data_IF_111780852059
#
_entry.id   IF_111780852059
#
_cell.length_a   1.000
_cell.length_b   1.000
_cell.length_c   1.000
_cell.angle_alpha   90.00
_cell.angle_beta   90.00
_cell.angle_gamma   90.00
#
_symmetry.space_group_name_H-M   'P 1'
#
loop_
_entity.id
_entity.type
_entity.pdbx_description
1 polymer ?
#
# COMPACT_ATOMS: atom_id res chain seq x y z
N UNK A 1 10.73 5.00 3.42
CA UNK A 1 10.13 3.99 3.53
C UNK A 1 9.58 2.84 2.70
N UNK A 2 8.44 4.13 2.23
CA UNK A 2 7.70 3.57 0.74
C UNK A 2 8.89 2.65 0.03
N UNK A 3 9.26 3.45 -0.20
CA UNK A 3 9.98 3.26 -1.53
C UNK A 3 10.82 1.81 -1.42
N UNK A 4 11.22 1.32 -0.19
CA UNK A 4 11.86 0.18 0.49
C UNK A 4 11.08 -1.17 0.46
N UNK A 5 9.83 -0.86 1.05
CA UNK A 5 8.89 -1.60 1.19
C UNK A 5 8.36 -2.53 0.12
N UNK A 6 8.44 -1.35 -1.33
CA UNK A 6 7.88 -1.64 -2.91
C UNK A 6 9.32 -2.04 -3.34
N UNK A 7 10.52 -1.92 -3.03
CA UNK A 7 11.90 -2.75 -3.76
C UNK A 7 11.93 -3.91 -3.26
N UNK A 8 11.77 -4.45 -1.68
CA UNK A 8 11.16 -5.72 -1.08
C UNK A 8 10.20 -6.60 -1.89
N UNK A 9 9.36 -6.02 -1.78
CA UNK A 9 8.42 -6.59 -2.76
C UNK A 9 8.56 -7.34 -4.11
N UNK A 10 8.85 -5.86 -4.60
CA UNK A 10 9.18 -6.26 -5.84
C UNK A 10 10.50 -7.67 -6.42
N UNK A 11 11.40 -7.09 -5.69
CA UNK A 11 12.78 -8.10 -5.22
C UNK A 11 11.98 -10.00 -5.11
N UNK A 12 11.13 -9.47 -3.99
CA UNK A 12 10.47 -10.92 -3.76
C UNK A 12 9.41 -11.50 -4.78
N UNK A 13 8.87 -10.45 -5.30
CA UNK A 13 8.30 -11.32 -6.54
C UNK A 13 9.21 -11.50 -8.01
N UNK A 14 10.13 -10.93 -7.81
CA UNK A 14 11.05 -11.52 -9.17
C UNK A 14 11.43 -13.04 -8.79
N UNK A 15 12.26 -13.23 -7.58
CA UNK A 15 12.41 -14.27 -7.22
C UNK A 15 11.83 -15.33 -6.92
N UNK A 16 10.58 -15.11 -6.24
CA UNK A 16 9.90 -16.02 -5.38
C UNK A 16 8.85 -16.07 -6.57
N UNK A 17 8.58 -15.82 -7.16
CA UNK A 17 7.11 -15.97 -7.71
C UNK A 17 7.15 -17.43 -8.59
N UNK A 18 8.40 -18.09 -8.83
CA UNK A 18 8.12 -19.12 -9.86
C UNK A 18 8.84 -20.32 -9.14
N UNK A 19 8.03 -21.12 -8.66
CA UNK A 19 8.58 -21.87 -7.58
C UNK A 19 9.55 -23.04 -8.41
N UNK A 20 9.27 -23.40 -9.38
CA UNK A 20 10.63 -24.10 -10.23
C UNK A 20 12.28 -23.66 -10.25
N UNK A 21 12.39 -22.30 -9.95
CA UNK A 21 13.53 -21.79 -10.20
C UNK A 21 14.75 -22.31 -8.67
N UNK A 22 14.05 -22.20 -7.73
CA UNK A 22 14.56 -22.71 -6.58
C UNK A 22 14.04 -24.05 -5.82
N UNK A 23 13.04 -25.19 -6.64
CA UNK A 23 12.75 -26.38 -6.05
C UNK A 23 12.03 -25.93 -4.78
N UNK A 24 11.26 -25.02 -4.67
CA UNK A 24 10.18 -24.26 -3.45
C UNK A 24 9.20 -25.86 -3.19
N UNK A 25 9.13 -26.12 -1.74
CA UNK A 25 7.84 -26.76 -1.65
C UNK A 25 6.26 -25.78 -1.51
N UNK A 26 5.72 -26.79 -1.76
CA UNK A 26 4.32 -26.15 -1.91
C UNK A 26 3.69 -25.26 -0.68
N UNK A 27 3.73 -25.75 0.43
CA UNK A 27 4.07 -24.88 1.73
C UNK A 27 4.52 -23.74 2.12
N UNK A 28 6.31 -24.14 1.77
CA UNK A 28 6.96 -22.84 1.64
C UNK A 28 6.37 -21.63 0.37
N UNK A 29 5.48 -22.04 -0.57
CA UNK A 29 5.23 -21.23 -1.91
C UNK A 29 3.94 -20.11 -0.49
N UNK A 30 3.02 -21.18 -0.13
CA UNK A 30 2.50 -20.44 0.63
C UNK A 30 2.94 -19.42 1.42
N UNK A 31 4.08 -19.39 2.53
CA UNK A 31 4.13 -19.07 3.27
C UNK A 31 5.12 -17.13 2.31
N UNK A 32 5.71 -17.88 1.02
CA UNK A 32 6.00 -16.48 0.31
C UNK A 32 4.91 -15.66 -0.45
N UNK A 33 3.43 -16.04 -0.55
CA UNK A 33 2.36 -15.91 -1.02
C UNK A 33 2.14 -14.80 0.35
N UNK A 34 2.27 -14.83 1.80
CA UNK A 34 1.81 -14.05 2.49
C UNK A 34 3.14 -13.06 2.88
N UNK A 35 4.22 -13.15 2.68
CA UNK A 35 4.92 -12.18 2.86
C UNK A 35 4.84 -11.18 1.50
N UNK A 36 4.93 -11.77 0.56
CA UNK A 36 4.99 -10.62 -0.49
C UNK A 36 3.68 -9.96 -0.20
N UNK A 37 2.09 -10.57 -0.47
CA UNK A 37 0.95 -9.57 0.04
C UNK A 37 1.22 -8.46 1.43
N UNK A 38 1.82 -9.19 2.38
CA UNK A 38 1.53 -8.67 3.53
C UNK A 38 3.15 -7.24 3.23
N UNK A 39 4.14 -7.65 2.33
CA UNK A 39 4.58 -6.47 1.87
C UNK A 39 3.89 -5.32 1.06
N UNK A 40 3.10 -5.72 0.40
CA UNK A 40 2.21 -4.82 -0.76
C UNK A 40 1.31 -4.14 0.55
N UNK A 41 0.74 -4.66 1.00
CA UNK A 41 0.02 -3.85 2.30
C UNK A 41 0.46 -2.96 3.08
N UNK A 42 1.63 -3.19 3.71
CA UNK A 42 2.47 -2.39 4.56
C UNK A 42 2.90 -0.90 3.37
N UNK A 43 3.39 -1.17 2.39
CA UNK A 43 3.62 -0.04 1.19
C UNK A 43 2.51 0.38 0.61
N UNK A 44 0.86 0.16 1.37
CA UNK A 44 -0.68 1.01 0.72
C UNK A 44 -0.37 1.73 2.10
N UNK A 45 -0.43 0.92 2.98
CA UNK A 45 -0.17 1.78 4.53
C UNK A 45 0.61 2.67 4.62
N UNK A 46 1.96 2.70 4.15
CA UNK A 46 2.83 3.73 4.38
C UNK A 46 2.21 5.02 3.27
N UNK A 47 1.57 4.65 2.29
CA UNK A 47 1.24 5.56 1.82
C UNK A 47 -0.34 6.19 2.68
N UNK A 48 -1.31 5.44 3.15
CA UNK A 48 -2.21 6.53 3.87
C UNK A 48 -1.65 7.45 5.06
N UNK A 49 -0.79 6.44 5.58
CA UNK A 49 0.23 7.44 6.83
C UNK A 49 0.60 8.84 5.77
N UNK A 50 1.33 9.00 4.66
CA UNK A 50 1.60 9.96 3.87
C UNK A 50 0.61 10.89 3.29
N UNK A 51 -0.86 10.33 3.40
CA UNK A 51 -1.95 10.68 2.86
C UNK A 51 -2.30 11.62 4.44
N UNK A 52 -2.59 11.21 5.23
CA UNK A 52 -3.17 11.66 6.92
C UNK A 52 -1.83 12.85 7.51
N UNK A 53 -0.79 12.81 7.11
CA UNK A 53 0.21 13.99 7.32
C UNK A 53 -0.08 15.35 6.65
N UNK A 54 -0.39 14.44 5.38
CA UNK A 54 -1.04 15.94 4.29
C UNK A 54 -2.13 16.76 5.10
N UNK A 55 -3.24 15.57 5.26
CA UNK A 55 -4.56 16.23 5.80
C UNK A 55 -3.98 16.80 7.08
N UNK A 56 -3.14 16.53 8.34
CA UNK A 56 -3.04 16.86 9.89
C UNK A 56 -2.18 18.62 9.44
N UNK A 57 -1.69 18.38 8.89
CA UNK A 57 -0.73 19.44 8.05
C UNK A 57 -1.41 20.84 7.52
N UNK A 58 -2.49 20.34 6.86
CA UNK A 58 -4.07 20.90 5.74
C UNK A 58 -4.67 21.61 7.01
N UNK A 59 -4.57 20.93 7.95
CA UNK A 59 -5.47 21.81 9.87
C UNK A 59 -4.91 22.56 10.55
N UNK A 60 -3.68 22.49 10.58
CA UNK A 60 -2.59 23.08 10.81
C UNK A 60 -2.69 22.68 12.82
N UNK A 61 -3.15 21.13 12.46
CA UNK A 61 -3.30 20.57 14.16
C UNK A 61 -2.23 20.30 14.78
N UNK A 62 -0.80 20.37 14.01
CA UNK A 62 0.34 19.51 14.43
C UNK A 62 0.08 18.02 15.06
N UNK A 63 1.06 17.01 14.96
CA UNK A 63 2.67 17.13 15.13
C UNK A 63 2.62 16.24 13.68
N UNK A 64 4.07 16.17 12.82
CA UNK A 64 4.90 14.77 12.57
C UNK A 64 5.62 14.58 13.80
N UNK A 65 5.08 13.64 14.67
CA UNK A 65 5.33 12.91 15.88
C UNK A 65 4.19 11.12 15.80
N UNK A 66 5.40 10.45 14.93
CA UNK A 66 4.83 9.66 15.23
C UNK A 66 5.38 8.57 15.97
N UNK A 67 4.37 8.83 17.51
CA UNK A 67 4.59 8.06 18.84
C UNK A 67 3.39 7.70 18.91
N UNK A 68 3.02 6.52 18.77
CA UNK A 68 2.35 5.25 19.31
C UNK A 68 0.82 5.39 19.64
N UNK A 69 0.30 4.52 18.86
CA UNK A 69 -1.12 4.40 18.55
C UNK A 69 -1.43 3.55 17.68
N UNK A 70 -0.73 1.80 17.51
CA UNK A 70 -1.43 1.53 16.92
C UNK A 70 -2.38 0.56 17.66
N UNK A 71 -3.58 0.61 17.27
CA UNK A 71 -4.75 -0.45 17.75
C UNK A 71 -4.96 -1.58 17.07
N UNK A 72 -4.91 -2.26 17.96
CA UNK A 72 -4.48 -3.52 17.64
C UNK A 72 -5.14 -4.42 17.56
N UNK A 73 -5.53 -4.83 16.10
CA UNK A 73 -6.52 -5.84 15.45
C UNK A 73 -5.99 -6.99 15.57
N UNK A 74 -6.69 -7.72 16.14
CA UNK A 74 -6.27 -9.27 16.11
C UNK A 74 -7.05 -9.71 15.02
N UNK A 75 -6.07 -10.73 14.43
CA UNK A 75 -6.40 -11.06 12.92
C UNK A 75 -6.41 -12.45 12.97
N UNK A 76 -7.24 -13.65 13.15
CA UNK A 76 -6.97 -14.94 12.99
C UNK A 76 -7.05 -15.52 11.77
N UNK A 77 -5.46 -16.19 11.90
CA UNK A 77 -5.23 -16.54 10.39
C UNK A 77 -5.44 -18.19 9.96
N UNK A 78 -6.89 -18.08 9.35
CA UNK A 78 -6.89 -19.62 8.47
C UNK A 78 -6.27 -20.33 8.09
N UNK A 79 -5.87 -21.42 8.47
CA UNK A 79 -5.25 -22.13 7.70
C UNK A 79 -5.76 -22.99 6.30
N UNK A 80 -5.43 -22.39 5.00
CA UNK A 80 -5.72 -23.02 3.76
C UNK A 80 -4.65 -22.92 3.20
N UNK A 81 -4.33 -23.93 1.86
CA UNK A 81 -3.16 -23.89 1.05
C UNK A 81 -3.42 -22.85 0.00
N UNK A 82 -2.94 -21.63 -0.17
CA UNK A 82 -3.14 -20.62 -1.04
C UNK A 82 -2.44 -20.59 -2.14
N UNK A 83 -1.05 -21.13 -2.06
CA UNK A 83 -0.25 -22.29 -3.18
C UNK A 83 -0.48 -23.09 -4.14
N UNK A 84 -0.27 -22.64 -5.03
CA UNK A 84 -0.25 -24.15 -6.21
C UNK A 84 1.55 -24.71 -6.49
N UNK A 85 1.65 -25.78 -7.16
CA UNK A 85 2.72 -26.12 -7.91
C UNK A 85 3.63 -25.34 -8.93
N UNK A 86 2.88 -24.19 -9.37
CA UNK A 86 3.06 -23.74 -10.44
C UNK A 86 3.18 -22.00 -10.00
N UNK A 87 2.56 -21.41 -9.35
CA UNK A 87 2.55 -20.15 -8.69
C UNK A 87 2.82 -19.76 -6.87
N UNK A 88 3.50 -19.17 -6.76
CA UNK A 88 3.39 -18.58 -5.58
C UNK A 88 2.38 -17.04 -4.75
N UNK A 89 1.92 -16.73 -6.51
CA UNK A 89 1.35 -15.51 -5.64
C UNK A 89 -0.21 -15.61 -5.99
N UNK A 90 -0.47 -16.94 -5.29
CA UNK A 90 -2.05 -17.11 -5.02
C UNK A 90 -2.83 -17.90 -6.39
N UNK A 91 -4.01 -18.62 -6.30
CA UNK A 91 -4.71 -18.81 -7.57
C UNK A 91 -5.75 -18.38 -7.46
N UNK A 92 -6.87 -17.61 -8.60
CA UNK A 92 -7.99 -17.41 -7.95
C UNK A 92 -8.87 -18.51 -9.03
N UNK A 93 -9.12 -19.21 -7.75
CA UNK A 93 -10.60 -20.59 -7.89
C UNK A 93 -11.66 -20.22 -7.20
N UNK A 94 -12.97 -20.74 -7.52
CA UNK A 94 -14.04 -20.36 -6.32
C UNK A 94 -13.61 -21.35 -4.61
N UNK A 95 -12.64 -21.46 -4.70
CA UNK A 95 -12.65 -22.36 -3.43
C UNK A 95 -11.57 -21.58 -2.46
N UNK A 96 -10.60 -20.35 -3.53
CA UNK A 96 -10.09 -19.40 -2.81
C UNK A 96 -11.02 -17.80 -2.74
N UNK A 97 -12.18 -17.78 -3.38
CA UNK A 97 -12.56 -16.78 -3.31
C UNK A 97 -13.03 -15.76 -1.84
N UNK A 98 -13.20 -16.52 -0.89
CA UNK A 98 -13.15 -16.50 0.48
C UNK A 98 -11.91 -15.50 0.98
N UNK A 99 -10.49 -15.71 0.81
CA UNK A 99 -9.40 -15.29 0.88
C UNK A 99 -9.46 -14.18 0.17
N UNK A 100 -9.42 -13.85 -1.42
CA UNK A 100 -9.38 -12.76 -2.20
C UNK A 100 -10.23 -12.17 -2.07
N UNK A 101 -11.87 -12.06 -1.33
CA UNK A 101 -12.63 -11.05 -1.53
C UNK A 101 -12.09 -10.22 -0.68
N UNK A 102 -11.94 -10.52 0.93
CA UNK A 102 -11.73 -9.48 1.80
C UNK A 102 -10.19 -8.93 1.78
N UNK A 103 -9.36 -9.63 1.30
CA UNK A 103 -7.98 -8.79 0.76
C UNK A 103 -7.94 -7.73 -0.06
N UNK A 104 -8.66 -8.08 -1.09
CA UNK A 104 -8.62 -7.17 -1.74
C UNK A 104 -9.28 -5.92 -1.47
N UNK A 105 -10.65 -6.26 -0.86
CA UNK A 105 -11.26 -5.32 -0.13
C UNK A 105 -10.70 -4.24 0.98
N UNK A 106 -10.10 -5.01 1.70
CA UNK A 106 -9.21 -4.41 2.41
C UNK A 106 -8.21 -3.11 1.88
N UNK A 107 -7.43 -3.71 0.78
CA UNK A 107 -6.54 -3.16 -0.08
C UNK A 107 -7.03 -1.89 -0.44
N UNK A 108 -8.55 -1.94 -1.19
CA UNK A 108 -9.07 -0.94 -1.99
C UNK A 108 -9.07 -0.39 -1.00
N UNK A 109 -10.17 -0.14 0.28
CA UNK A 109 -10.37 0.70 1.59
C UNK A 109 -9.09 1.63 1.98
N UNK A 110 -7.82 0.69 1.66
CA UNK A 110 -6.81 1.61 2.10
C UNK A 110 -6.28 2.43 1.16
N UNK A 111 -6.62 2.11 -0.01
CA UNK A 111 -6.28 2.72 -1.71
C UNK A 111 -6.91 4.20 -1.06
N UNK A 112 -8.43 4.01 -0.94
CA UNK A 112 -9.89 5.08 -1.53
C UNK A 112 -9.72 6.00 0.34
N UNK A 113 -9.14 5.32 1.50
CA UNK A 113 -8.51 6.17 2.29
C UNK A 113 -7.11 7.46 2.18
N UNK A 114 -6.14 6.97 1.56
CA UNK A 114 -5.18 7.89 0.56
C UNK A 114 -5.48 8.68 -0.02
N UNK A 115 -6.52 8.40 -0.92
CA UNK A 115 -7.27 9.09 -1.79
C UNK A 115 -7.83 9.88 -1.24
N UNK A 116 -9.30 10.16 -0.44
CA UNK A 116 -9.97 10.86 0.45
C UNK A 116 -8.71 12.28 1.41
N UNK A 117 -7.78 11.55 2.07
CA UNK A 117 -7.41 12.43 3.01
C UNK A 117 -6.37 13.26 2.10
N UNK A 118 -5.79 12.76 0.83
CA UNK A 118 -5.14 13.89 -0.32
C UNK A 118 -5.55 14.93 -0.77
N UNK A 119 -7.13 14.36 -1.27
CA UNK A 119 -8.32 14.98 -1.90
C UNK A 119 -8.37 16.55 -1.37
N UNK A 120 -8.53 16.09 0.30
CA UNK A 120 -9.49 16.88 0.92
C UNK A 120 -7.95 18.39 1.61
N UNK A 121 -6.66 17.62 1.76
CA UNK A 121 -5.52 18.64 1.69
C UNK A 121 -5.22 18.96 0.45
N UNK A 122 -5.46 18.51 -0.87
CA UNK A 122 -5.32 19.38 -1.76
C UNK A 122 -6.42 20.45 -1.77
N UNK A 123 -7.95 20.46 -1.98
CA UNK A 123 -8.78 21.33 -1.47
C UNK A 123 -8.11 22.25 -0.51
N UNK A 124 -7.71 22.55 0.30
CA UNK A 124 -7.85 23.69 1.30
C UNK A 124 -6.71 24.01 0.73
N UNK A 125 -5.87 23.64 0.14
CA UNK A 125 -4.60 24.18 -0.66
C UNK A 125 -4.61 25.53 -1.55
N UNK A 126 -5.91 24.55 -2.33
CA UNK A 126 -6.49 25.37 -3.70
C UNK A 126 -7.45 26.33 -3.73
N UNK A 127 -8.25 25.82 -2.88
CA UNK A 127 -9.29 26.57 -2.76
C UNK A 127 -9.21 27.72 -1.51
N UNK A 128 -8.47 27.60 -0.58
CA UNK A 128 -8.60 28.35 0.90
C UNK A 128 -7.66 29.72 0.42
N UNK A 129 -7.45 30.50 -0.09
CA UNK A 129 -6.55 31.83 0.22
C UNK A 129 -5.76 32.33 1.38
N UNK A 130 -7.15 32.03 2.11
CA UNK A 130 -6.65 32.75 4.50
C UNK A 130 -5.69 31.28 4.53
N UNK A 131 -5.50 30.45 4.13
CA UNK A 131 -4.73 29.20 4.83
C UNK A 131 -3.23 29.62 4.06
N UNK A 132 -3.14 29.99 3.00
CA UNK A 132 -1.72 30.36 2.45
C UNK A 132 -1.10 31.66 3.71
N UNK A 133 -1.90 32.29 3.87
CA UNK A 133 -1.81 33.31 5.25
C UNK A 133 -1.20 33.46 6.64
N UNK A 134 -2.22 32.61 6.70
CA UNK A 134 -1.84 31.23 8.48
C UNK A 134 -0.95 30.89 7.97
N UNK A 135 -0.01 29.99 6.79
CA UNK A 135 0.64 29.19 7.06
C UNK A 135 2.28 30.13 7.11
N UNK A 136 2.22 31.18 6.49
CA UNK A 136 3.19 32.07 6.72
C UNK A 136 3.77 32.32 7.50
N UNK A 137 2.36 32.55 8.24
CA UNK A 137 2.90 33.29 10.03
C UNK A 137 3.34 32.14 10.96
N UNK A 138 2.71 30.40 10.69
CA UNK A 138 2.64 29.16 11.23
C UNK A 138 4.76 28.97 10.88
N UNK A 139 4.61 29.37 9.69
CA UNK A 139 6.00 28.99 9.33
C UNK A 139 7.00 29.81 9.23
N UNK A 140 6.89 31.62 9.83
CA UNK A 140 7.65 32.35 10.25
C UNK A 140 8.49 32.07 11.58
N UNK A 141 7.70 31.48 12.74
CA UNK A 141 8.38 30.79 13.61
C UNK A 141 9.55 29.49 13.96
N UNK A 142 9.11 28.82 12.63
CA UNK A 142 9.75 27.23 12.54
C UNK A 142 11.19 27.25 11.66
N UNK A 143 11.73 25.96 12.18
CA UNK A 143 13.20 25.51 12.13
C UNK A 143 13.21 25.73 10.26
N UNK A 144 14.32 25.75 9.47
CA UNK A 144 14.52 25.67 8.16
C UNK A 144 13.94 23.81 7.99
N UNK A 145 14.46 23.09 8.72
CA UNK A 145 14.01 21.58 8.43
C UNK A 145 12.34 21.06 8.67
N UNK A 146 12.06 21.92 9.49
CA UNK A 146 10.28 21.65 9.42
C UNK A 146 9.93 21.74 8.14
N UNK A 147 10.35 24.02 8.03
CA UNK A 147 9.25 24.47 6.67
C UNK A 147 9.56 23.28 5.17
N UNK A 148 11.18 22.34 5.00
CA UNK A 148 11.43 21.38 4.23
C UNK A 148 10.49 20.21 3.88
N UNK A 149 9.92 20.10 5.44
CA UNK A 149 9.08 19.15 5.39
C UNK A 149 7.78 19.00 5.30
N UNK A 150 7.61 20.10 5.54
CA UNK A 150 5.59 20.32 5.03
C UNK A 150 6.02 20.86 3.77
N UNK A 151 6.77 21.18 2.77
CA UNK A 151 7.09 21.60 1.28
C UNK A 151 6.78 20.12 1.08
N UNK A 152 7.67 19.36 1.45
CA UNK A 152 7.88 18.08 0.85
C UNK A 152 6.47 17.24 0.91
N UNK A 153 6.07 17.49 1.72
CA UNK A 153 4.62 16.55 1.97
C UNK A 153 3.33 17.31 1.23
N UNK A 154 3.58 18.65 0.20
CA UNK A 154 2.71 19.25 -0.10
C UNK A 154 3.05 18.96 -1.77
N UNK A 155 4.13 18.85 -2.12
CA UNK A 155 4.78 18.32 -3.28
C UNK A 155 4.13 16.95 -3.65
N UNK A 156 4.21 16.36 -2.93
CA UNK A 156 3.35 14.55 -2.80
C UNK A 156 2.38 14.49 -2.88
N UNK A 157 1.48 15.56 -3.41
CA UNK A 157 0.00 15.24 -2.87
C UNK A 157 -0.72 14.38 -3.65
N UNK A 158 -0.27 14.42 -5.08
CA UNK A 158 -1.02 14.18 -6.38
C UNK A 158 -0.48 12.40 -6.23
N UNK A 159 0.78 12.33 -5.69
CA UNK A 159 1.48 11.31 -5.97
C UNK A 159 1.29 10.14 -4.37
N UNK A 160 0.61 10.60 -3.55
CA UNK A 160 -0.28 10.29 -2.07
C UNK A 160 -1.54 9.57 -2.64
N UNK A 161 -2.38 10.23 -3.64
CA UNK A 161 -3.56 10.42 -4.14
C UNK A 161 -3.67 8.89 -5.31
N UNK A 162 -2.55 9.15 -6.11
CA UNK A 162 -2.54 7.92 -7.45
C UNK A 162 -1.76 6.84 -6.54
N UNK A 163 -0.51 6.92 -6.24
CA UNK A 163 0.37 5.60 -5.84
C UNK A 163 -0.32 4.41 -5.32
N UNK A 164 -1.07 4.75 -4.89
CA UNK A 164 -1.95 3.50 -3.75
C UNK A 164 -2.91 3.02 -5.04
N UNK A 165 -3.41 3.46 -5.75
CA UNK A 165 -3.71 2.43 -6.58
C UNK A 165 -3.48 2.50 -8.17
N UNK A 166 -2.44 2.38 -8.32
CA UNK A 166 -0.94 1.96 -9.47
C UNK A 166 -0.54 1.00 -8.74
N UNK A 167 0.17 0.91 -7.08
CA UNK A 167 0.60 -0.58 -6.42
C UNK A 167 -0.93 -1.20 -5.87
N UNK A 168 -1.44 -1.22 -5.88
CA UNK A 168 -3.19 -2.24 -5.96
C UNK A 168 -3.33 -2.93 -6.97
N UNK A 169 -3.39 -2.33 -8.22
CA UNK A 169 -3.55 -2.59 -9.95
C UNK A 169 -2.34 -3.58 -10.04
N UNK A 170 -0.93 -2.55 -9.68
CA UNK A 170 -0.08 -3.55 -10.09
C UNK A 170 0.35 -5.06 -9.34
N UNK A 171 -0.35 -5.12 -7.71
CA UNK A 171 -0.33 -6.53 -7.42
C UNK A 171 -1.19 -6.99 -7.62
N UNK A 172 -2.10 -6.74 -8.24
CA UNK A 172 -3.78 -7.67 -8.55
C UNK A 172 -3.46 -8.11 -9.59
N UNK A 173 -2.98 -7.29 -10.84
CA UNK A 173 -2.38 -7.68 -11.72
C UNK A 173 -1.24 -8.89 -12.13
N UNK A 174 -0.33 -9.07 -11.39
CA UNK A 174 0.85 -8.97 -11.51
C UNK A 174 0.27 -10.86 -10.67
N UNK A 175 -0.72 -10.73 -9.52
CA UNK A 175 -1.63 -12.19 -9.61
C UNK A 175 -2.42 -12.79 -10.41
N UNK A 176 -2.97 -12.21 -10.81
CA UNK A 176 -4.11 -12.50 -11.89
C UNK A 176 -3.16 -13.08 -13.40
N UNK A 177 -1.95 -12.51 -13.49
CA UNK A 177 -1.39 -13.07 -14.64
C UNK A 177 -0.54 -14.40 -14.87
N UNK A 178 0.46 -14.11 -13.07
CA UNK A 178 0.39 -15.51 -12.98
C UNK A 178 -0.53 -16.96 -12.93
N UNK A 179 -1.83 -16.71 -12.18
CA UNK A 179 -2.69 -17.40 -12.47
C UNK A 179 -2.90 -17.91 -13.85
N UNK A 180 -3.22 -17.11 -14.60
CA UNK A 180 -3.70 -17.39 -16.47
C UNK A 180 -2.58 -18.12 -16.72
N UNK A 181 -1.56 -17.75 -16.57
CA UNK A 181 -0.23 -18.80 -17.00
C UNK A 181 -0.12 -20.41 -16.76
N UNK A 182 -1.28 -20.42 -15.82
CA UNK A 182 -1.36 -21.83 -14.84
C UNK A 182 -2.10 -22.19 -15.39
N UNK A 183 -3.12 -21.77 -15.99
CA UNK A 183 -4.62 -22.44 -16.53
C UNK A 183 -4.39 -23.00 -17.25
N UNK A 184 -4.79 -24.68 -17.25
CA UNK A 184 -4.86 -25.72 -17.92
C UNK A 184 -5.90 -25.64 -19.26
N UNK A 185 -7.27 -24.87 -18.99
CA UNK A 185 -7.97 -24.50 -20.41
C UNK A 185 -7.41 -24.14 -21.36
N UNK A 186 -6.45 -22.81 -20.80
CA UNK A 186 -5.85 -21.83 -22.01
C UNK A 186 -4.58 -22.41 -22.64
N UNK A 187 -3.80 -23.40 -22.15
CA UNK A 187 -2.92 -24.12 -22.65
C UNK A 187 -2.55 -25.37 -23.42
N UNK A 188 -4.24 -25.83 -23.96
CA UNK A 188 -4.57 -26.62 -24.69
C UNK A 188 -4.47 -26.15 -26.30
#
# INVERSE_FOLDING_TARGET
MRSLALSVAGFLVLFFHHPALFVISSFDCSVWFYIITICYSLALGFFVLEALNVYEVSHMEQRNAWGYTMEETDFELPKLAVATLWTCLGNFAEETTDLWLPLVLINACVALAATSFSYYGWFILRNVPQYRQKMSMYLAGRTLSEKCCIDKCYRNVVFTAFGPWLLFATWLTLAMSSDWVADSILNK
#
